data_IF_762134126501
#
_entry.id   IF_762134126501
#
_cell.length_a   1.000
_cell.length_b   1.000
_cell.length_c   1.000
_cell.angle_alpha   90.00
_cell.angle_beta   90.00
_cell.angle_gamma   90.00
#
_symmetry.space_group_name_H-M   'P 1'
#
loop_
_entity.id
_entity.type
_entity.pdbx_description
1 polymer ?
#
# COMPACT_ATOMS: atom_id res chain seq x y z
N UNK A 1 18.13 -3.72 -19.47
CA UNK A 1 17.81 -4.04 -17.82
C UNK A 1 18.77 -5.40 -17.54
N UNK A 2 19.76 -5.32 -16.94
CA UNK A 2 20.59 -6.34 -16.06
C UNK A 2 20.10 -7.08 -15.85
N UNK A 3 19.59 -8.31 -16.25
CA UNK A 3 18.86 -9.58 -16.01
C UNK A 3 19.16 -9.07 -14.36
N UNK A 4 18.25 -8.93 -13.51
CA UNK A 4 18.42 -9.55 -12.21
C UNK A 4 18.01 -10.85 -12.03
N UNK A 5 18.94 -11.65 -10.72
CA UNK A 5 18.72 -13.20 -11.19
C UNK A 5 16.85 -13.62 -10.80
N UNK A 6 16.37 -14.17 -11.23
CA UNK A 6 14.85 -14.63 -11.31
C UNK A 6 15.21 -15.31 -9.37
N UNK A 7 14.01 -14.46 -8.83
CA UNK A 7 13.66 -14.96 -7.13
C UNK A 7 14.48 -15.62 -6.65
N UNK A 8 15.12 -15.07 -5.59
CA UNK A 8 15.72 -15.53 -4.00
C UNK A 8 14.42 -16.69 -4.16
N UNK A 9 15.12 -17.88 -3.28
CA UNK A 9 14.05 -18.70 -2.54
C UNK A 9 13.16 -18.08 -1.49
N UNK A 10 12.13 -17.97 -1.10
CA UNK A 10 11.40 -17.25 -0.42
C UNK A 10 11.39 -18.17 0.90
N UNK A 11 12.33 -18.15 2.22
CA UNK A 11 13.12 -18.90 2.77
C UNK A 11 11.75 -19.11 3.89
N UNK A 12 10.35 -18.28 3.80
CA UNK A 12 9.28 -19.04 3.94
C UNK A 12 8.68 -20.46 4.23
N UNK A 13 9.40 -20.71 3.53
CA UNK A 13 9.38 -22.63 3.12
C UNK A 13 9.42 -23.19 4.15
N UNK A 14 10.85 -22.61 4.71
CA UNK A 14 11.39 -23.68 6.17
C UNK A 14 11.02 -23.18 7.76
N UNK A 15 10.42 -22.30 7.59
CA UNK A 15 10.12 -21.74 9.02
C UNK A 15 8.44 -22.50 9.90
N UNK A 16 8.80 -23.98 10.52
CA UNK A 16 7.55 -24.61 11.22
C UNK A 16 6.49 -23.62 11.87
N UNK A 17 6.57 -22.36 12.22
CA UNK A 17 5.89 -21.47 12.99
C UNK A 17 4.74 -21.31 11.86
N UNK A 18 3.60 -22.20 11.90
CA UNK A 18 2.44 -22.32 11.87
C UNK A 18 1.24 -20.61 11.06
N UNK A 19 2.11 -20.27 9.97
CA UNK A 19 1.97 -18.52 9.68
C UNK A 19 0.53 -19.03 8.48
N UNK A 20 -0.19 -20.04 8.94
CA UNK A 20 -1.90 -20.05 7.99
C UNK A 20 -2.47 -19.27 8.42
N UNK A 21 -1.95 -18.00 8.17
CA UNK A 21 -2.69 -17.03 7.59
C UNK A 21 -3.98 -16.90 6.87
N UNK A 22 -5.03 -17.43 7.26
CA UNK A 22 -6.26 -17.57 6.42
C UNK A 22 -6.00 -17.81 5.01
N UNK A 23 -4.88 -18.66 5.01
CA UNK A 23 -5.08 -18.43 3.16
C UNK A 23 -3.35 -19.26 2.75
N UNK A 24 -2.84 -20.02 3.32
CA UNK A 24 -1.33 -20.77 3.29
C UNK A 24 -0.60 -20.50 2.23
N UNK A 25 0.28 -19.03 2.77
CA UNK A 25 1.57 -18.84 2.14
C UNK A 25 2.77 -19.61 2.19
N UNK A 26 2.64 -20.66 1.57
CA UNK A 26 3.76 -21.32 1.26
C UNK A 26 5.42 -21.49 0.30
N UNK A 27 4.68 -20.83 -0.50
CA UNK A 27 5.59 -20.21 -1.60
C UNK A 27 5.51 -19.06 -2.26
N UNK A 28 6.71 -18.37 -2.90
CA UNK A 28 6.37 -17.29 -3.37
C UNK A 28 5.92 -16.95 -4.47
N UNK A 29 5.01 -18.17 -5.25
CA UNK A 29 3.70 -18.17 -5.94
C UNK A 29 2.31 -18.02 -4.96
N UNK A 30 2.14 -17.89 -3.80
CA UNK A 30 1.38 -17.71 -3.12
C UNK A 30 1.28 -15.76 -2.47
N UNK A 31 2.79 -15.01 -3.01
CA UNK A 31 2.89 -14.01 -2.66
C UNK A 31 1.92 -12.90 -3.99
N UNK A 32 2.18 -13.95 -5.00
CA UNK A 32 1.65 -12.87 -5.69
C UNK A 32 0.11 -13.76 -6.62
N UNK A 33 -0.79 -12.85 -6.37
CA UNK A 33 -2.28 -13.19 -7.07
C UNK A 33 -2.76 -12.86 -8.65
N UNK A 34 -3.20 -13.40 -9.46
CA UNK A 34 -3.22 -12.87 -10.41
C UNK A 34 -5.21 -12.41 -11.39
N UNK A 35 -5.39 -11.19 -11.87
CA UNK A 35 -6.76 -11.64 -12.16
C UNK A 35 -6.68 -11.92 -13.78
N UNK A 36 -8.17 -12.42 -13.71
CA UNK A 36 -8.78 -13.79 -13.27
C UNK A 36 -8.09 -14.55 -12.85
N UNK A 37 -8.48 -14.91 -11.05
CA UNK A 37 -7.96 -15.71 -10.03
C UNK A 37 -8.03 -17.10 -11.28
N UNK A 38 -7.22 -18.43 -11.13
CA UNK A 38 -7.56 -19.51 -11.16
C UNK A 38 -8.31 -20.57 -10.63
N UNK A 39 -9.18 -19.95 -9.69
CA UNK A 39 -10.48 -20.71 -8.75
C UNK A 39 -11.45 -20.17 -8.74
N UNK A 40 -11.52 -18.81 -9.64
CA UNK A 40 -12.71 -18.33 -9.80
C UNK A 40 -13.09 -16.76 -9.08
N UNK A 41 -11.99 -17.60 -7.87
CA UNK A 41 -12.24 -15.98 -6.27
C UNK A 41 -12.15 -14.76 -6.90
N UNK A 42 -12.23 -14.33 -5.50
CA UNK A 42 -12.22 -12.94 -5.71
C UNK A 42 -10.93 -12.52 -5.63
N UNK A 43 -10.05 -11.70 -5.68
CA UNK A 43 -9.04 -11.34 -5.89
C UNK A 43 -8.52 -10.85 -4.29
N UNK A 44 -9.41 -10.28 -3.28
CA UNK A 44 -9.09 -9.59 -2.30
C UNK A 44 -9.98 -10.59 -1.24
N UNK A 45 -11.00 -11.53 -1.61
CA UNK A 45 -11.54 -12.39 -0.66
C UNK A 45 -12.55 -11.48 -0.07
N UNK A 46 -12.73 -12.30 1.28
CA UNK A 46 -13.62 -11.92 2.29
C UNK A 46 -13.45 -11.04 3.14
N UNK A 47 -14.67 -10.41 3.67
CA UNK A 47 -13.63 -9.11 5.10
C UNK A 47 -12.97 -9.00 5.60
N UNK A 48 -12.34 -10.52 6.10
CA UNK A 48 -11.26 -10.61 6.74
C UNK A 48 -10.07 -10.47 6.22
N UNK A 49 -10.03 -10.85 4.76
CA UNK A 49 -8.72 -10.38 3.96
C UNK A 49 -8.86 -9.17 3.35
N UNK A 50 -9.73 -8.47 3.16
CA UNK A 50 -9.52 -6.72 3.24
C UNK A 50 -9.68 -6.18 3.86
N UNK A 51 -10.51 -6.46 5.25
CA UNK A 51 -9.54 -6.15 6.91
C UNK A 51 -7.90 -5.97 7.01
N UNK A 52 -7.45 -7.30 6.35
CA UNK A 52 -6.14 -7.52 7.12
C UNK A 52 -5.30 -6.65 5.60
N UNK A 53 -5.73 -6.81 4.66
CA UNK A 53 -5.23 -6.02 3.12
C UNK A 53 -5.34 -4.36 3.58
N UNK A 54 -5.74 -3.78 3.88
CA UNK A 54 -6.55 -2.13 3.99
C UNK A 54 -7.07 -1.53 5.22
N UNK A 55 -8.05 -2.24 6.28
CA UNK A 55 -8.16 -2.02 6.97
C UNK A 55 -7.71 -1.59 8.56
N UNK A 56 -6.61 -2.70 8.64
CA UNK A 56 -6.49 -2.66 10.08
C UNK A 56 -4.82 -2.11 10.17
N UNK A 57 -5.61 -1.40 11.38
CA UNK A 57 -3.87 -0.56 11.73
C UNK A 57 -3.93 -0.93 12.99
N UNK A 58 -2.73 -1.46 13.30
CA UNK A 58 -2.18 -1.76 14.81
C UNK A 58 -2.31 -0.13 15.58
N UNK A 59 -2.45 -0.55 17.23
CA UNK A 59 -2.74 0.55 17.83
C UNK A 59 -0.93 1.02 17.90
N UNK A 60 -1.37 2.61 16.96
CA UNK A 60 -0.10 2.96 17.78
C UNK A 60 0.08 4.01 18.89
N UNK A 61 0.61 4.67 19.39
CA UNK A 61 0.71 5.82 20.46
C UNK A 61 -0.27 6.44 20.73
N UNK A 62 -0.54 7.14 19.33
CA UNK A 62 -1.56 7.89 18.84
C UNK A 62 -2.89 7.75 18.83
N UNK A 63 -3.02 6.59 18.49
CA UNK A 63 -4.43 5.02 18.32
C UNK A 63 -4.60 4.92 19.38
N UNK A 64 -3.75 4.53 20.35
CA UNK A 64 -3.74 3.94 21.53
C UNK A 64 -5.35 3.57 22.09
N UNK A 65 -5.95 4.72 22.18
CA UNK A 65 -7.43 5.29 22.74
C UNK A 65 -8.51 4.25 21.92
N UNK A 66 -8.08 3.63 20.60
CA UNK A 66 -9.23 3.24 19.71
C UNK A 66 -8.81 2.06 18.86
N UNK A 67 -8.28 0.91 19.75
CA UNK A 67 -7.02 -0.79 19.23
C UNK A 67 -8.45 -0.86 19.03
N UNK A 68 -9.87 -1.17 19.02
CA UNK A 68 -11.57 -2.18 18.71
C UNK A 68 -11.70 -1.96 17.46
N UNK A 69 -12.07 -0.71 16.95
CA UNK A 69 -12.35 0.18 16.23
C UNK A 69 -12.13 0.00 14.95
N UNK A 70 -10.76 -0.68 14.67
CA UNK A 70 -10.12 -0.49 13.52
C UNK A 70 -9.59 -1.73 12.76
N UNK A 71 -10.60 -2.74 13.49
CA UNK A 71 -10.68 -4.20 12.73
C UNK A 71 -12.02 -4.78 12.71
N UNK A 72 -12.31 -4.86 11.44
CA UNK A 72 -13.52 -5.10 11.13
C UNK A 72 -13.80 -6.64 10.86
N UNK A 73 -13.15 -6.90 11.46
CA UNK A 73 -13.14 -8.69 12.20
C UNK A 73 -13.56 -8.95 13.75
N UNK A 74 -13.59 -7.69 14.15
CA UNK A 74 -14.09 -8.10 15.54
C UNK A 74 -15.86 -7.65 15.55
N UNK A 75 -16.37 -7.27 15.07
CA UNK A 75 -17.22 -6.80 14.69
C UNK A 75 -18.00 -8.05 14.50
N UNK A 76 -17.78 -9.52 13.65
CA UNK A 76 -17.77 -10.59 12.97
C UNK A 76 -17.73 -11.55 13.02
N UNK A 77 -16.51 -11.69 14.46
CA UNK A 77 -16.13 -13.33 15.06
C UNK A 77 -16.43 -13.38 16.37
N UNK A 78 -17.54 -13.82 16.89
CA UNK A 78 -18.55 -14.27 17.60
C UNK A 78 -17.30 -14.18 19.13
N UNK A 79 -16.07 -14.87 18.61
CA UNK A 79 -15.53 -15.13 19.63
C UNK A 79 -14.50 -13.68 19.94
N UNK A 80 -14.34 -12.59 19.55
CA UNK A 80 -14.23 -10.97 19.50
C UNK A 80 -12.66 -11.39 19.18
N UNK A 81 -12.26 -11.79 18.19
CA UNK A 81 -10.82 -12.31 17.86
C UNK A 81 -10.79 -11.58 16.67
N UNK A 82 -9.14 -10.66 17.19
CA UNK A 82 -8.62 -9.75 16.43
C UNK A 82 -7.65 -10.03 14.93
N UNK A 83 -8.02 -9.52 13.95
CA UNK A 83 -6.48 -10.17 13.26
C UNK A 83 -5.48 -10.25 13.74
N UNK A 84 -5.02 -11.04 13.58
CA UNK A 84 -3.38 -11.43 13.91
C UNK A 84 -2.47 -10.54 12.73
N UNK A 85 -1.79 -9.37 13.26
CA UNK A 85 -1.64 -8.83 12.02
C UNK A 85 -0.03 -8.27 11.67
N UNK A 86 0.51 -8.90 10.63
CA UNK A 86 1.88 -8.75 10.09
C UNK A 86 1.87 -8.43 8.33
N UNK A 87 0.53 -8.49 7.47
CA UNK A 87 0.98 -8.45 6.21
C UNK A 87 0.39 -7.04 5.81
N UNK A 88 1.32 -6.96 4.75
CA UNK A 88 1.38 -5.71 3.65
C UNK A 88 1.09 -6.21 2.51
N UNK A 89 -0.22 -5.49 1.84
CA UNK A 89 -1.11 -6.12 0.32
C UNK A 89 -0.63 -4.80 0.03
N UNK A 90 -0.27 -5.09 -1.84
CA UNK A 90 -0.40 -4.15 -2.78
C UNK A 90 -1.10 -4.89 -3.93
N UNK A 91 -2.41 -4.15 -4.23
CA UNK A 91 -2.98 -3.93 -5.39
C UNK A 91 -1.92 -3.28 -6.23
N UNK A 92 -2.16 -3.70 -7.43
CA UNK A 92 -1.42 -3.14 -8.92
C UNK A 92 -2.26 -3.10 -9.89
N UNK A 93 -3.23 -2.56 -10.35
CA UNK A 93 -4.13 -1.92 -11.54
C UNK A 93 -3.44 -1.03 -12.64
N UNK A 94 -2.94 -1.47 -13.42
CA UNK A 94 -2.66 -0.85 -14.96
C UNK A 94 -3.82 -0.72 -15.53
N UNK A 95 -3.86 1.34 -15.88
CA UNK A 95 -5.51 1.78 -16.94
C UNK A 95 -4.64 1.84 -17.46
N UNK A 96 -5.12 1.92 -19.37
CA UNK A 96 -4.76 2.59 -20.46
C UNK A 96 -5.06 4.04 -20.41
N UNK A 97 -5.10 4.87 -21.26
CA UNK A 97 -5.64 5.71 -21.47
C UNK A 97 -7.23 6.25 -21.27
N UNK A 98 -8.02 4.93 -22.09
CA UNK A 98 -9.54 5.18 -22.02
C UNK A 98 -9.63 4.39 -20.85
N UNK A 99 -9.15 3.71 -19.76
CA UNK A 99 -9.20 3.80 -18.49
C UNK A 99 -9.17 2.16 -18.67
N UNK A 100 -9.48 1.35 -19.68
CA UNK A 100 -9.37 0.08 -19.39
C UNK A 100 -8.04 -0.73 -18.76
N UNK A 101 -8.61 -1.71 -18.36
CA UNK A 101 -7.91 -2.32 -17.43
C UNK A 101 -6.78 -3.15 -17.86
N UNK A 102 -6.00 -3.14 -17.66
CA UNK A 102 -5.01 -4.16 -18.62
C UNK A 102 -3.76 -5.24 -17.60
N UNK A 103 -3.86 -5.11 -16.72
CA UNK A 103 -2.81 -5.54 -15.52
C UNK A 103 -4.12 -5.41 -14.24
N UNK A 104 -4.30 -6.35 -14.12
CA UNK A 104 -4.76 -6.18 -12.12
C UNK A 104 -3.85 -7.92 -11.54
N UNK A 105 -2.95 -6.92 -10.54
CA UNK A 105 -2.20 -8.44 -9.70
C UNK A 105 -2.60 -7.36 -7.79
N UNK A 106 -2.50 -8.88 -7.24
CA UNK A 106 -2.23 -8.63 -5.90
C UNK A 106 -0.88 -9.39 -5.50
N UNK A 107 -0.02 -8.82 -4.58
CA UNK A 107 0.98 -8.97 -4.01
C UNK A 107 0.83 -8.61 -2.30
N UNK A 108 1.87 -9.63 -1.72
CA UNK A 108 1.83 -9.86 -0.13
C UNK A 108 3.32 -9.65 0.21
N UNK A 109 3.09 -9.01 1.16
CA UNK A 109 5.10 -9.13 1.37
C UNK A 109 5.26 -10.84 2.28
N UNK A 110 6.82 -10.85 2.14
CA UNK A 110 6.96 -12.16 2.78
C UNK A 110 7.59 -11.26 4.08
N UNK A 111 7.11 -11.60 5.18
CA UNK A 111 6.94 -11.10 6.76
C UNK A 111 8.78 -11.00 7.34
N UNK A 112 9.60 -11.81 6.70
CA UNK A 112 10.50 -12.24 6.81
C UNK A 112 11.74 -12.41 6.35
N UNK A 113 11.42 -11.30 4.84
CA UNK A 113 12.42 -11.38 3.77
C UNK A 113 12.14 -10.14 2.73
N UNK A 114 11.06 -9.82 2.79
CA UNK A 114 10.33 -9.01 1.14
C UNK A 114 9.59 -8.23 1.13
N UNK A 115 9.65 -7.06 0.95
CA UNK A 115 8.27 -6.18 1.19
C UNK A 115 7.27 -6.38 -0.50
N UNK A 116 6.27 -6.28 -0.26
CA UNK A 116 5.50 -5.93 -1.29
C UNK A 116 5.69 -5.34 -2.50
N UNK A 117 5.88 -3.93 -2.47
CA UNK A 117 6.42 -3.09 -3.54
C UNK A 117 7.65 -4.13 -4.78
N UNK A 118 8.40 -5.03 -3.29
CA UNK A 118 9.72 -4.92 -4.33
C UNK A 118 8.98 -6.83 -5.50
N UNK A 119 7.96 -7.41 -5.05
CA UNK A 119 7.24 -8.03 -6.17
C UNK A 119 6.50 -7.23 -7.27
N UNK A 120 5.51 -6.22 -7.27
CA UNK A 120 5.48 -5.60 -7.85
C UNK A 120 6.77 -5.08 -9.19
N UNK A 121 8.18 -4.47 -8.50
CA UNK A 121 8.94 -3.69 -9.40
C UNK A 121 9.95 -4.75 -9.59
N UNK A 122 9.32 -6.24 -9.76
CA UNK A 122 10.31 -7.27 -10.32
C UNK A 122 9.18 -8.40 -11.13
N UNK A 123 7.66 -7.82 -11.50
CA UNK A 123 7.02 -8.52 -12.36
C UNK A 123 7.06 -8.63 -13.54
N UNK A 124 7.45 -9.66 -14.11
CA UNK A 124 7.35 -9.91 -15.32
C UNK A 124 6.41 -9.81 -16.49
N UNK A 125 5.25 -10.01 -15.68
CA UNK A 125 4.10 -9.80 -16.42
C UNK A 125 3.43 -8.29 -15.95
N UNK A 126 3.60 -7.60 -15.43
CA UNK A 126 3.74 -6.19 -15.04
C UNK A 126 3.63 -5.45 -16.30
N UNK A 127 5.96 -5.60 -16.48
CA UNK A 127 6.58 -5.40 -17.68
C UNK A 127 6.04 -5.57 -18.67
N UNK A 128 5.98 -6.97 -19.12
CA UNK A 128 4.87 -7.43 -20.35
C UNK A 128 3.74 -6.53 -20.75
N UNK A 129 2.59 -6.15 -19.77
CA UNK A 129 1.81 -5.16 -19.69
C UNK A 129 2.20 -3.93 -19.93
N UNK A 130 3.04 -3.17 -19.62
CA UNK A 130 3.51 -1.99 -19.64
C UNK A 130 4.49 -2.10 -21.13
N UNK A 131 4.57 -2.92 -21.96
CA UNK A 131 5.58 -2.61 -23.13
C UNK A 131 4.13 -2.94 -24.03
N UNK A 132 3.42 -4.11 -23.74
CA UNK A 132 2.11 -3.91 -24.72
C UNK A 132 1.32 -2.43 -25.26
N UNK A 133 1.43 -1.60 -23.79
CA UNK A 133 0.45 -0.52 -23.67
C UNK A 133 1.32 0.13 -24.47
N UNK A 134 2.55 0.24 -24.49
CA UNK A 134 3.15 1.66 -25.33
C UNK A 134 4.61 1.07 -26.08
N UNK A 135 4.33 0.61 -27.12
CA UNK A 135 5.42 0.12 -27.75
C UNK A 135 6.81 0.90 -28.00
N UNK A 136 7.70 0.75 -28.11
CA UNK A 136 9.58 1.01 -28.41
C UNK A 136 9.38 2.16 -29.02
N UNK A 137 8.50 2.43 -30.38
CA UNK A 137 8.48 2.67 -31.50
C UNK A 137 8.25 4.79 -31.60
N UNK A 138 7.16 4.35 -30.42
CA UNK A 138 6.72 5.70 -29.74
C UNK A 138 7.90 5.96 -28.75
N UNK A 139 8.48 5.17 -27.76
CA UNK A 139 9.02 5.74 -26.89
C UNK A 139 10.24 6.70 -27.52
N UNK A 140 10.79 6.23 -28.59
CA UNK A 140 11.80 7.72 -29.20
C UNK A 140 11.20 8.96 -29.57
N UNK A 141 9.67 9.48 -29.32
CA UNK A 141 9.69 10.89 -28.73
C UNK A 141 9.98 11.14 -27.67
N UNK A 142 10.96 12.21 -27.52
CA UNK A 142 11.78 12.55 -26.27
C UNK A 142 10.53 13.86 -25.45
N UNK A 143 9.45 13.58 -25.59
CA UNK A 143 8.59 14.50 -25.29
C UNK A 143 7.05 13.50 -24.66
N UNK A 144 7.12 12.11 -24.27
CA UNK A 144 5.97 11.98 -23.73
C UNK A 144 5.54 12.36 -22.36
N UNK A 145 4.18 13.34 -22.23
CA UNK A 145 3.79 13.66 -21.36
C UNK A 145 3.09 12.17 -20.33
N UNK A 146 3.30 12.52 -18.66
CA UNK A 146 3.17 11.79 -17.62
C UNK A 146 1.78 11.28 -18.16
N UNK A 147 1.49 9.98 -18.14
CA UNK A 147 -0.05 9.79 -18.46
C UNK A 147 -0.02 9.26 -20.09
N UNK A 148 0.06 10.23 -20.88
CA UNK A 148 0.15 10.17 -21.89
C UNK A 148 -0.85 8.66 -22.65
N UNK A 149 0.05 7.47 -21.90
CA UNK A 149 -0.22 5.86 -22.43
C UNK A 149 -1.16 5.31 -21.46
N UNK A 150 -1.18 5.57 -19.88
CA UNK A 150 -2.31 5.42 -18.99
C UNK A 150 -1.39 5.61 -17.70
N UNK A 151 -2.07 4.94 -16.65
CA UNK A 151 -1.72 4.93 -14.79
C UNK A 151 -1.51 3.49 -14.89
N UNK A 152 -0.53 3.25 -13.81
CA UNK A 152 -0.03 1.82 -13.54
C UNK A 152 -0.54 2.69 -11.66
N UNK A 153 -1.64 2.38 -10.98
CA UNK A 153 -2.31 2.59 -9.61
C UNK A 153 -1.69 1.36 -8.46
N UNK A 154 -1.29 1.23 -7.62
CA UNK A 154 -0.84 0.66 -6.36
C UNK A 154 -1.48 1.14 -5.09
N UNK A 155 -2.28 0.31 -4.97
CA UNK A 155 -3.25 0.59 -3.43
C UNK A 155 -2.41 -0.12 -2.64
N UNK A 156 -2.52 0.30 -1.55
CA UNK A 156 -1.76 -0.53 -0.39
C UNK A 156 -2.07 0.07 1.08
N UNK A 157 -2.07 -0.54 1.79
CA UNK A 157 -2.21 0.18 3.30
C UNK A 157 -1.32 0.98 3.87
N UNK A 158 0.06 0.28 3.83
CA UNK A 158 0.92 1.30 4.37
C UNK A 158 2.04 2.42 3.24
N UNK A 159 1.89 3.65 3.60
CA UNK A 159 2.40 4.18 2.60
C UNK A 159 4.26 3.49 2.14
N UNK A 160 4.68 3.72 1.34
CA UNK A 160 6.02 2.91 0.79
C UNK A 160 7.13 3.13 2.13
N UNK A 161 8.00 2.21 2.70
CA UNK A 161 9.39 2.84 3.28
C UNK A 161 10.05 3.09 3.16
N UNK A 162 10.82 4.25 3.28
CA UNK A 162 12.00 5.03 2.48
C UNK A 162 12.96 4.50 4.07
N UNK A 163 14.09 3.50 4.18
CA UNK A 163 15.01 2.96 5.11
C UNK A 163 14.07 2.81 6.85
N UNK A 164 13.08 3.08 6.33
CA UNK A 164 12.01 3.15 7.60
C UNK A 164 11.12 1.61 8.58
N UNK A 165 11.72 1.03 7.70
CA UNK A 165 11.13 -0.60 8.03
C UNK A 165 12.25 -1.22 8.99
N UNK A 166 11.73 -1.96 9.84
CA UNK A 166 12.47 -2.85 10.84
C UNK A 166 13.12 -4.14 9.90
N UNK A 167 12.06 -5.18 8.74
CA UNK A 167 12.09 -6.05 8.03
C UNK A 167 13.39 -6.18 7.35
N UNK A 168 14.37 -4.97 6.54
CA UNK A 168 15.11 -5.34 5.80
C UNK A 168 16.24 -4.70 5.93
N UNK A 169 16.92 -4.38 6.87
CA UNK A 169 18.14 -3.43 7.21
C UNK A 169 17.94 -1.78 7.18
N UNK A 170 18.46 -1.50 7.43
CA UNK A 170 18.90 0.56 7.27
C UNK A 170 18.48 0.49 5.26
N UNK A 171 19.26 -0.33 4.38
CA UNK A 171 19.22 -0.42 2.98
C UNK A 171 18.20 -0.03 2.40
N UNK A 172 16.97 -0.50 3.12
CA UNK A 172 15.73 -0.63 1.25
C UNK A 172 15.14 -0.03 1.29
N UNK A 173 14.72 0.77 0.54
CA UNK A 173 13.70 1.74 0.30
C UNK A 173 12.76 1.38 -0.83
N UNK A 174 11.26 1.29 -0.51
CA UNK A 174 10.55 1.00 -1.41
C UNK A 174 10.35 2.36 -2.20
N UNK A 175 10.61 3.29 -1.23
CA UNK A 175 9.89 5.02 -2.29
C UNK A 175 10.92 5.24 -3.43
N UNK A 176 12.42 3.93 -2.92
CA UNK A 176 13.25 4.36 -4.26
C UNK A 176 13.10 3.38 -5.30
N UNK A 177 12.25 2.34 -4.86
CA UNK A 177 12.38 1.26 -5.81
C UNK A 177 11.77 1.37 -6.43
N UNK A 178 10.22 1.69 -6.17
CA UNK A 178 9.27 2.15 -6.98
C UNK A 178 9.57 3.72 -7.50
N UNK A 179 9.78 4.94 -7.54
CA UNK A 179 10.37 6.21 -8.08
C UNK A 179 11.40 6.20 -8.99
N UNK A 180 12.53 5.53 -8.73
CA UNK A 180 13.75 5.25 -9.63
C UNK A 180 13.55 3.69 -10.29
N UNK A 181 13.25 3.15 -9.23
CA UNK A 181 13.22 1.89 -10.40
C UNK A 181 12.07 1.71 -11.04
N UNK A 182 11.06 1.30 -11.01
CA UNK A 182 9.77 0.66 -11.77
C UNK A 182 9.55 2.35 -12.51
N UNK A 183 9.03 3.36 -11.94
CA UNK A 183 8.60 4.35 -12.74
C UNK A 183 9.28 5.12 -13.46
N UNK A 184 10.88 5.24 -13.29
CA UNK A 184 12.02 5.92 -14.17
C UNK A 184 12.52 5.60 -15.36
N UNK A 185 12.45 3.77 -14.61
CA UNK A 185 13.31 2.92 -15.90
C UNK A 185 12.33 2.56 -16.94
N UNK A 186 10.77 1.69 -16.33
CA UNK A 186 10.21 1.23 -16.77
C UNK A 186 9.03 2.29 -17.44
N UNK A 187 8.29 2.51 -16.67
CA UNK A 187 6.76 3.81 -16.52
C UNK A 187 6.88 5.10 -17.51
N UNK A 188 7.76 5.51 -16.95
CA UNK A 188 7.98 7.38 -17.36
C UNK A 188 8.63 7.34 -18.57
N UNK A 189 9.32 6.05 -19.67
CA UNK A 189 9.92 6.25 -20.91
C UNK A 189 8.74 5.73 -21.68
N UNK A 190 7.75 5.22 -21.74
CA UNK A 190 6.21 4.64 -21.66
C UNK A 190 5.36 5.58 -22.07
N UNK A 191 5.02 6.84 -21.51
CA UNK A 191 4.09 8.08 -21.41
C UNK A 191 2.79 6.98 -19.80
N UNK A 192 4.01 6.25 -19.21
CA UNK A 192 2.63 5.31 -18.48
C UNK A 192 2.92 6.24 -16.99
N UNK A 193 2.02 7.07 -15.54
CA UNK A 193 2.19 7.47 -14.68
C UNK A 193 2.55 6.59 -13.36
N UNK A 194 2.55 6.68 -12.41
CA UNK A 194 2.29 5.96 -11.41
C UNK A 194 1.59 6.99 -10.38
N UNK A 195 0.59 5.99 -10.08
CA UNK A 195 0.17 6.94 -8.79
C UNK A 195 0.17 5.80 -7.37
N UNK A 196 0.46 5.71 -6.54
CA UNK A 196 0.60 5.52 -5.25
C UNK A 196 -0.64 5.82 -3.87
N UNK A 197 -1.89 4.70 -3.80
CA UNK A 197 -2.72 5.23 -3.26
C UNK A 197 -2.56 4.42 -1.33
N UNK A 198 -2.87 5.31 -0.50
CA UNK A 198 -2.43 4.36 1.12
C UNK A 198 -3.57 4.68 2.03
N UNK A 199 -3.74 3.59 2.58
CA UNK A 199 -5.03 4.20 3.19
C UNK A 199 -4.26 3.95 4.98
N UNK A 200 -3.03 4.29 5.31
CA UNK A 200 -2.53 4.80 6.12
C UNK A 200 -0.67 5.33 5.89
N UNK A 201 -0.42 6.41 6.32
CA UNK A 201 1.09 6.83 6.91
C UNK A 201 1.57 6.14 7.81
N UNK A 202 2.68 5.14 7.16
CA UNK A 202 3.51 4.46 7.99
C UNK A 202 4.57 5.53 8.42
N UNK A 203 4.67 5.34 10.55
CA UNK A 203 5.98 6.57 10.96
C UNK A 203 5.56 7.74 10.68
N UNK A 204 5.45 8.58 9.46
CA UNK A 204 5.84 9.71 8.77
C UNK A 204 4.66 11.12 10.20
N UNK A 205 3.48 9.92 10.71
CA UNK A 205 2.96 10.83 11.69
C UNK A 205 3.41 10.79 12.57
N UNK A 206 4.53 10.11 13.18
CA UNK A 206 4.46 10.23 15.16
C UNK A 206 5.21 11.39 15.38
N UNK A 207 4.86 11.57 16.41
CA UNK A 207 5.65 13.02 16.98
C UNK A 207 6.37 12.38 18.26
N UNK A 208 7.60 12.75 17.95
CA UNK A 208 9.28 11.79 18.43
C UNK A 208 9.06 12.53 19.98
N UNK A 209 8.37 13.68 19.79
CA UNK A 209 8.62 14.74 21.27
C UNK A 209 7.96 14.15 22.18
N UNK A 210 6.49 12.79 21.60
CA UNK A 210 5.81 12.54 22.58
C UNK A 210 6.58 11.56 23.71
N UNK A 211 7.64 10.78 22.65
CA UNK A 211 8.20 9.37 23.21
C UNK A 211 8.60 9.49 24.37
N UNK A 212 8.66 8.36 25.49
CA UNK A 212 8.81 8.89 26.94
C UNK A 212 10.17 8.72 27.34
N UNK A 213 10.87 7.95 26.73
CA UNK A 213 12.50 8.29 26.80
C UNK A 213 13.38 8.82 25.56
N UNK A 214 14.54 9.36 25.71
CA UNK A 214 15.53 9.41 25.01
C UNK A 214 16.25 8.51 24.14
N UNK A 215 16.51 6.88 24.82
CA UNK A 215 16.87 5.76 24.14
C UNK A 215 15.46 6.04 22.97
N UNK A 216 14.21 6.15 23.10
CA UNK A 216 13.13 5.87 22.14
C UNK A 216 13.10 6.82 21.17
N UNK A 217 13.62 8.10 21.27
CA UNK A 217 14.00 9.28 20.54
C UNK A 217 15.23 8.81 19.57
N UNK A 218 15.90 8.43 20.09
CA UNK A 218 17.22 8.12 19.45
C UNK A 218 17.12 7.01 18.35
N UNK A 219 16.16 5.79 18.53
CA UNK A 219 15.81 5.02 17.87
C UNK A 219 14.97 4.82 17.07
N UNK A 220 13.84 5.67 17.33
CA UNK A 220 12.64 5.94 16.20
C UNK A 220 12.65 7.70 15.66
N UNK A 221 13.43 8.29 16.19
CA UNK A 221 13.31 9.43 15.79
C UNK A 221 14.24 9.80 13.92
N UNK A 222 15.30 9.04 13.55
CA UNK A 222 15.54 8.52 12.54
C UNK A 222 14.82 7.92 11.33
N UNK A 223 13.73 6.60 12.06
CA UNK A 223 13.42 6.11 11.19
C UNK A 223 11.95 6.96 10.70
N UNK A 224 11.20 7.99 11.76
CA UNK A 224 10.20 9.00 11.77
C UNK A 224 10.43 9.60 10.67
N UNK A 225 11.78 10.36 10.68
CA UNK A 225 12.25 11.07 9.19
C UNK A 225 12.77 10.50 8.38
N UNK A 226 13.14 9.48 7.89
CA UNK A 226 13.19 8.89 6.96
C UNK A 226 11.64 8.17 5.97
N UNK A 227 10.68 7.67 7.16
CA UNK A 227 9.30 7.86 6.22
C UNK A 227 8.92 9.09 6.25
N UNK A 228 8.87 9.81 6.38
CA UNK A 228 8.99 12.03 5.96
C UNK A 228 9.44 11.71 5.00
N UNK A 229 10.58 11.41 4.61
CA UNK A 229 11.62 11.82 3.58
C UNK A 229 11.37 10.92 1.89
N UNK A 230 10.63 9.84 2.72
CA UNK A 230 10.09 9.13 1.57
C UNK A 230 8.46 9.68 0.96
N UNK A 231 7.99 10.35 1.82
CA UNK A 231 6.83 11.39 0.97
C UNK A 231 7.65 12.00 0.08
N UNK A 232 8.70 13.09 0.39
CA UNK A 232 9.40 13.59 -0.05
C UNK A 232 9.95 13.39 -1.12
N UNK A 233 10.33 11.99 -1.35
CA UNK A 233 10.85 11.49 -2.77
C UNK A 233 9.42 11.17 -3.81
N UNK A 234 8.13 11.21 -3.25
CA UNK A 234 7.12 11.56 -4.10
C UNK A 234 6.63 12.69 -5.02
N UNK A 235 6.67 13.81 -3.95
CA UNK A 235 6.56 15.00 -4.11
C UNK A 235 7.34 15.61 -5.25
N UNK A 236 8.95 15.11 -4.75
CA UNK A 236 9.48 15.81 -6.28
C UNK A 236 9.71 14.93 -7.62
N UNK A 237 9.32 13.87 -7.47
CA UNK A 237 8.75 12.88 -8.52
C UNK A 237 7.02 13.63 -8.98
N UNK A 238 6.86 14.22 -8.60
CA UNK A 238 5.11 14.26 -9.11
C UNK A 238 5.67 15.30 -10.47
N UNK A 239 5.77 16.09 -10.59
CA UNK A 239 6.21 16.65 -12.46
C UNK A 239 6.80 15.63 -12.98
N UNK A 240 7.13 14.58 -12.80
CA UNK A 240 7.33 13.18 -13.73
C UNK A 240 6.37 12.40 -13.78
N UNK A 241 4.93 12.83 -13.26
CA UNK A 241 4.09 12.02 -13.24
C UNK A 241 3.95 10.85 -12.31
N UNK A 242 4.19 10.89 -10.87
CA UNK A 242 4.68 10.26 -9.85
C UNK A 242 3.75 10.78 -8.51
N UNK A 243 2.27 10.41 -8.07
CA UNK A 243 1.84 10.46 -6.84
C UNK A 243 1.56 9.58 -5.98
N UNK A 244 1.68 9.97 -4.80
CA UNK A 244 1.55 9.32 -3.71
C UNK A 244 0.67 10.64 -2.89
N UNK A 245 -0.99 9.04 -2.56
CA UNK A 245 -2.19 10.28 -2.31
C UNK A 245 -2.82 9.15 -1.04
N UNK A 246 -3.50 9.92 -0.21
CA UNK A 246 -4.80 8.75 0.31
C UNK A 246 -5.63 7.83 -0.32
N UNK A 247 -6.16 6.96 -0.30
CA UNK A 247 -7.47 6.38 -0.95
C UNK A 247 -8.18 7.43 -0.96
N UNK A 248 -9.08 7.55 -1.59
CA UNK A 248 -10.42 8.23 -1.89
C UNK A 248 -11.59 7.02 -2.21
N UNK A 249 -13.13 7.83 -2.07
CA UNK A 249 -14.25 6.62 -2.09
C UNK A 249 -14.47 5.72 -3.80
N UNK A 250 -13.78 6.55 -4.31
CA UNK A 250 -13.60 5.54 -6.15
C UNK A 250 -12.15 4.46 -5.47
N UNK A 251 -11.61 4.90 -5.01
CA UNK A 251 -10.38 3.62 -4.78
C UNK A 251 -10.75 2.61 -3.99
N UNK A 252 -11.45 2.98 -2.83
CA UNK A 252 -12.54 2.08 -1.93
C UNK A 252 -13.79 1.38 -2.69
N UNK A 253 -14.67 1.76 -3.79
CA UNK A 253 -14.94 1.07 -4.04
C UNK A 253 -14.70 0.10 -5.10
N UNK A 254 -13.38 0.35 -5.85
CA UNK A 254 -12.69 0.14 -6.76
C UNK A 254 -12.06 -1.41 -5.98
N UNK A 255 -11.36 -1.38 -4.77
CA UNK A 255 -10.76 -2.52 -3.74
C UNK A 255 -12.10 -3.50 -3.65
N UNK A 256 -13.11 -2.92 -3.15
CA UNK A 256 -14.16 -3.65 -2.50
C UNK A 256 -14.79 -4.39 -4.11
N UNK A 257 -14.58 -3.99 -5.27
CA UNK A 257 -14.88 -4.50 -6.20
C UNK A 257 -14.25 -5.97 -6.57
N UNK A 258 -12.98 -5.96 -6.09
CA UNK A 258 -12.52 -6.81 -6.12
C UNK A 258 -12.36 -7.87 -5.08
N UNK A 259 -13.22 -7.98 -3.61
CA UNK A 259 -13.80 -8.84 -2.87
C UNK A 259 -14.51 -9.58 -3.07
N UNK A 260 -15.67 -10.31 -2.26
CA UNK A 260 -16.65 -11.40 -2.01
C UNK A 260 -17.33 -10.53 -2.32
N UNK A 261 -18.92 -11.14 -3.05
CA UNK A 261 -19.88 -10.23 -3.52
C UNK A 261 -20.40 -9.58 -2.10
N UNK A 262 -20.53 -10.25 -1.08
CA UNK A 262 -21.36 -9.94 0.46
C UNK A 262 -20.57 -8.95 0.84
N UNK A 263 -19.38 -8.68 0.68
CA UNK A 263 -18.28 -7.71 1.23
C UNK A 263 -18.97 -6.18 0.61
N UNK A 264 -18.90 -6.62 -1.44
CA UNK A 264 -19.19 -5.59 -2.07
C UNK A 264 -20.63 -4.77 -1.75
N UNK A 265 -21.87 -5.41 -1.33
CA UNK A 265 -23.13 -5.06 -1.26
C UNK A 265 -23.21 -4.85 0.30
N UNK A 266 -22.10 -5.01 1.50
CA UNK A 266 -22.43 -4.32 2.82
C UNK A 266 -22.01 -3.32 2.51
N UNK A 267 -20.43 -3.11 2.16
CA UNK A 267 -19.88 -1.50 1.86
C UNK A 267 -20.64 -0.94 0.94
N UNK A 268 -21.23 -1.38 -0.07
CA UNK A 268 -22.47 -0.21 -0.53
C UNK A 268 -23.60 0.27 0.14
N UNK A 269 -24.20 -0.73 1.56
CA UNK A 269 -25.48 -0.71 2.09
C UNK A 269 -24.80 0.44 3.17
N UNK A 270 -23.28 0.68 3.75
CA UNK A 270 -22.35 1.89 4.51
C UNK A 270 -22.21 2.47 3.92
N UNK A 271 -21.60 3.05 2.98
CA UNK A 271 -20.91 4.45 2.57
C UNK A 271 -21.85 4.77 1.15
N UNK A 272 -22.59 3.82 0.83
CA UNK A 272 -23.36 4.46 0.22
C UNK A 272 -24.04 5.98 -0.12
N UNK A 273 -25.15 6.47 -0.92
CA UNK A 273 -25.81 7.75 -0.94
C UNK A 273 -27.30 7.05 -0.24
N UNK A 274 -27.32 7.32 1.19
CA UNK A 274 -28.23 7.10 1.76
C UNK A 274 -28.67 6.37 2.89
N UNK A 275 -27.48 6.26 3.49
CA UNK A 275 -27.37 5.12 4.49
C UNK A 275 -27.79 5.71 5.77
N UNK A 276 -29.42 5.87 6.01
CA UNK A 276 -30.11 6.08 7.22
C UNK A 276 -31.19 4.49 7.44
N UNK A 277 -30.55 3.80 6.98
CA UNK A 277 -31.10 2.55 7.16
C UNK A 277 -30.40 0.87 7.78
N UNK A 278 -29.70 1.25 8.99
CA UNK A 278 -29.16 -0.03 9.84
C UNK A 278 -30.38 -0.77 9.94
N UNK A 279 -30.78 -1.26 9.19
CA UNK A 279 -32.54 -2.27 9.51
C UNK A 279 -32.75 -3.49 8.73
N UNK A 280 -31.81 -4.37 8.37
CA UNK A 280 -31.80 -5.29 7.67
C UNK A 280 -30.71 -6.47 8.98
N UNK A 281 -31.14 -7.89 8.56
CA UNK A 281 -30.84 -8.45 9.77
C UNK A 281 -28.98 -9.13 9.16
N UNK A 282 -28.26 -8.67 8.27
CA UNK A 282 -27.17 -9.04 8.00
C UNK A 282 -26.03 -8.71 9.32
N UNK A 283 -25.23 -9.72 9.26
CA UNK A 283 -24.07 -9.05 10.01
C UNK A 283 -23.14 -7.81 9.51
N UNK A 284 -23.95 -6.46 9.95
CA UNK A 284 -23.39 -5.69 8.95
C UNK A 284 -21.60 -5.15 9.34
N UNK A 285 -20.46 -5.82 8.98
CA UNK A 285 -19.45 -5.55 9.11
C UNK A 285 -18.62 -4.27 8.98
N UNK A 286 -19.30 -3.32 8.41
CA UNK A 286 -19.06 -1.83 8.16
C UNK A 286 -19.63 -1.39 9.09
N UNK A 287 -19.61 -1.55 10.68
CA UNK A 287 -20.55 -0.73 11.63
C UNK A 287 -20.26 1.04 11.33
N UNK A 288 -21.74 1.89 11.76
CA UNK A 288 -21.17 2.76 11.69
C UNK A 288 -19.93 3.98 12.58
N UNK A 289 -19.34 3.28 13.53
CA UNK A 289 -17.92 3.48 14.40
C UNK A 289 -16.93 3.43 12.95
N UNK A 290 -16.95 2.28 12.52
CA UNK A 290 -15.84 1.80 11.40
C UNK A 290 -16.41 2.53 10.32
N UNK A 291 -17.13 3.42 9.55
CA UNK A 291 -17.52 3.77 8.68
C UNK A 291 -16.51 5.11 9.14
N UNK A 292 -17.21 6.02 10.22
CA UNK A 292 -16.99 7.58 10.66
C UNK A 292 -15.33 7.27 10.80
N UNK A 293 -14.98 5.80 11.46
CA UNK A 293 -12.98 5.88 11.79
C UNK A 293 -12.31 5.86 10.40
N UNK A 294 -12.64 5.00 9.62
CA UNK A 294 -11.83 5.16 7.92
C UNK A 294 -12.29 6.64 7.15
N UNK A 295 -13.58 7.05 7.12
CA UNK A 295 -13.30 8.60 6.84
C UNK A 295 -12.13 9.48 7.72
N UNK A 296 -12.46 9.51 8.54
CA UNK A 296 -11.79 10.59 9.63
C UNK A 296 -10.25 9.60 9.19
N UNK A 297 -9.47 8.68 9.11
CA UNK A 297 -8.83 8.13 8.37
C UNK A 297 -7.46 8.31 7.10
N UNK A 298 -9.01 8.34 6.45
CA UNK A 298 -8.21 8.88 5.24
C UNK A 298 -8.14 10.26 4.79
N UNK A 299 -8.98 10.93 5.55
CA UNK A 299 -8.53 13.16 5.53
C UNK A 299 -7.06 13.12 6.50
N UNK A 300 -6.78 12.24 7.14
CA UNK A 300 -5.81 12.18 8.48
C UNK A 300 -4.76 11.70 7.34
N UNK A 301 -4.65 10.78 6.63
CA UNK A 301 -3.97 10.41 5.88
C UNK A 301 -3.00 11.27 4.47
N UNK A 302 -4.35 12.03 4.05
CA UNK A 302 -4.26 13.10 2.55
C UNK A 302 -3.62 14.17 3.34
N UNK A 303 -4.03 14.77 4.82
CA UNK A 303 -3.11 15.76 5.86
C UNK A 303 -1.49 15.89 5.96
N UNK A 304 -1.67 14.47 6.65
CA UNK A 304 -0.09 14.21 6.65
C UNK A 304 0.72 14.13 5.30
N UNK A 305 0.37 13.78 4.27
CA UNK A 305 0.87 13.41 2.61
C UNK A 305 1.22 14.74 2.32
N UNK A 306 0.17 16.02 2.44
CA UNK A 306 0.30 17.21 2.12
C UNK A 306 1.66 18.10 2.84
N UNK A 307 1.37 17.51 4.08
CA UNK A 307 2.47 18.23 5.12
C UNK A 307 3.63 18.17 5.08
N UNK A 308 4.30 16.59 4.78
CA UNK A 308 5.66 16.82 4.49
C UNK A 308 5.76 16.32 3.11
N UNK A 309 4.82 16.74 2.14
CA UNK A 309 5.35 16.89 0.99
C UNK A 309 5.59 18.56 0.69
N UNK A 310 5.10 19.34 1.29
CA UNK A 310 5.35 20.64 1.12
C UNK A 310 6.37 20.59 2.13
N UNK A 311 6.83 20.42 2.88
CA UNK A 311 8.53 20.37 3.74
C UNK A 311 8.97 20.39 2.54
N UNK A 312 10.29 21.18 2.55
CA UNK A 312 11.15 21.39 1.63
C UNK A 312 11.97 20.43 2.85
N UNK A 313 13.40 19.92 1.81
CA UNK A 313 14.64 19.02 2.23
C UNK A 313 14.69 20.09 3.91
N UNK A 314 14.81 19.11 4.89
CA UNK A 314 15.41 19.59 6.00
C UNK A 314 17.25 19.81 5.44
N UNK A 315 17.39 21.13 5.31
CA UNK A 315 19.00 21.26 5.08
C UNK A 315 19.32 20.87 6.97
N UNK A 316 19.60 19.70 6.93
CA UNK A 316 20.28 19.03 7.90
C UNK A 316 21.89 19.15 7.57
N UNK A 317 22.61 19.99 7.64
CA UNK A 317 23.89 20.67 7.54
C UNK A 317 24.35 20.81 9.05
N UNK A 318 24.61 19.07 9.41
CA UNK A 318 25.35 18.21 10.34
C UNK A 318 26.60 19.58 10.31
N UNK A 319 26.21 20.70 10.74
CA UNK A 319 27.65 21.07 11.51
C UNK A 319 28.67 20.07 12.52
N UNK A 320 29.43 19.04 11.65
CA UNK A 320 30.53 18.68 12.82
C UNK A 320 31.65 19.48 12.80
N UNK A 321 30.90 20.11 14.58
CA UNK A 321 32.05 20.72 15.17
C UNK A 321 33.19 19.82 15.69
N UNK A 322 34.08 19.56 15.10
CA UNK A 322 35.27 18.87 15.19
C UNK A 322 36.01 19.60 16.62
N UNK A 323 35.26 18.47 17.59
CA UNK A 323 36.42 18.90 18.71
C UNK A 323 37.65 17.56 18.95
#
# INVERSE_FOLDING_TARGET
MRTRPAFGRCDCAGSDRGWEVAGGYTSEASHVRRSPTPDGNSLLGGVAQLCHAFFHCSPTPELSSHPDELCLRVACDPAGRKCETKGVVVVAALRDRAGDLRFLSRYSNCPLSSHAEEYVVRDEELVRAVMEMAPEDDARSSTKTPGSAGTLTLYQRLQPCHGSSDNRGPLWSCSDALVAGLHRELLGPRGVSLRVAVSYTYRAHWDVRGFESERERRWWGPKVEAAREGIRVFAAAAKDGVTLEALNAEDWAFLVSLCDEDVARDYAAAFGEGGEGFGSKGCGVFTAPAVAHRRAMDEFVAEQIRRHSASGPTNGRATNAAG
#
